data_IF_096266154135
#
_entry.id   IF_096266154135
#
_cell.length_a   1.000
_cell.length_b   1.000
_cell.length_c   1.000
_cell.angle_alpha   90.00
_cell.angle_beta   90.00
_cell.angle_gamma   90.00
#
_symmetry.space_group_name_H-M   'P 1'
#
loop_
_entity.id
_entity.type
_entity.pdbx_description
1 polymer ?
#
# COMPACT_ATOMS: atom_id res chain seq x y z
N UNK A 1 12.56 19.72 -1.21
CA UNK A 1 13.18 19.07 -2.33
C UNK A 1 14.08 18.37 -2.61
N UNK A 2 15.11 18.99 -2.62
CA UNK A 2 16.64 18.05 -2.07
C UNK A 2 16.71 16.92 -1.23
N UNK A 3 15.97 16.75 -0.24
CA UNK A 3 16.19 15.94 1.00
C UNK A 3 14.94 14.70 0.92
N UNK A 4 13.80 15.15 -0.21
CA UNK A 4 12.99 14.24 -0.66
C UNK A 4 13.67 13.12 -1.61
N UNK A 5 14.22 13.56 -2.75
CA UNK A 5 15.01 13.32 -3.54
C UNK A 5 16.12 12.31 -3.02
N UNK A 6 16.64 13.14 -2.06
CA UNK A 6 17.84 12.15 -2.20
C UNK A 6 17.53 10.67 -1.15
N UNK A 7 16.30 10.49 -0.52
CA UNK A 7 15.82 9.67 0.98
C UNK A 7 15.43 9.13 -0.70
N UNK A 8 14.76 9.33 -1.58
CA UNK A 8 13.83 8.50 -2.43
C UNK A 8 15.20 7.61 -3.14
N UNK A 9 15.97 8.36 -3.32
CA UNK A 9 17.32 7.47 -4.42
C UNK A 9 17.82 7.07 -3.59
N UNK A 10 17.86 7.10 -2.09
CA UNK A 10 18.74 5.80 -1.00
C UNK A 10 18.13 4.52 -0.80
N UNK A 11 16.24 5.11 -0.70
CA UNK A 11 15.54 3.98 -0.82
C UNK A 11 15.55 3.02 -2.35
N UNK A 12 15.38 3.65 -3.43
CA UNK A 12 15.72 3.01 -4.69
C UNK A 12 16.84 2.35 -4.77
N UNK A 13 17.99 2.49 -4.51
CA UNK A 13 19.22 1.83 -4.44
C UNK A 13 19.91 0.55 -3.53
N UNK A 14 18.81 1.06 -2.36
CA UNK A 14 19.12 -0.59 -1.66
C UNK A 14 17.50 -1.04 -1.77
N UNK A 15 16.64 -1.01 -2.41
CA UNK A 15 15.69 -1.67 -3.24
C UNK A 15 16.34 -2.50 -4.04
N UNK A 16 16.80 -2.11 -5.18
CA UNK A 16 17.52 -2.66 -6.19
C UNK A 16 18.96 -3.49 -6.10
N UNK A 17 19.59 -3.58 -4.47
CA UNK A 17 20.39 -4.76 -4.17
C UNK A 17 19.61 -5.68 -3.66
N UNK A 18 18.47 -5.29 -3.39
CA UNK A 18 17.73 -6.59 -2.84
C UNK A 18 16.58 -7.02 -3.79
N UNK A 19 16.97 -8.10 -5.17
CA UNK A 19 16.64 -8.28 -6.17
C UNK A 19 15.34 -9.07 -5.68
N UNK A 20 15.32 -10.33 -4.52
CA UNK A 20 14.07 -10.89 -3.91
C UNK A 20 13.29 -10.16 -3.39
N UNK A 21 12.87 -8.58 -3.33
CA UNK A 21 12.00 -8.01 -2.67
C UNK A 21 11.39 -7.37 -4.44
N UNK A 22 12.20 -7.24 -4.99
CA UNK A 22 11.31 -6.81 -6.13
C UNK A 22 10.87 -7.98 -7.06
N UNK A 23 11.26 -9.53 -6.57
CA UNK A 23 10.62 -10.68 -6.89
C UNK A 23 9.34 -10.75 -6.59
N UNK A 24 9.23 -10.44 -5.21
CA UNK A 24 8.29 -10.40 -4.00
C UNK A 24 7.11 -9.93 -4.56
N UNK A 25 7.51 -8.45 -5.71
CA UNK A 25 6.28 -7.49 -6.28
C UNK A 25 6.22 -7.92 -7.50
N UNK A 26 7.02 -8.80 -8.37
CA UNK A 26 6.65 -9.37 -9.60
C UNK A 26 5.66 -10.41 -8.86
N UNK A 27 6.31 -11.13 -7.85
CA UNK A 27 4.72 -12.38 -7.71
C UNK A 27 3.70 -11.82 -7.40
N UNK A 28 3.52 -10.64 -6.73
CA UNK A 28 2.37 -9.98 -6.45
C UNK A 28 1.47 -9.69 -7.42
N UNK A 29 2.30 -9.49 -8.60
CA UNK A 29 1.61 -9.23 -9.83
C UNK A 29 0.54 -10.04 -10.79
N UNK A 30 1.92 -11.18 -10.56
CA UNK A 30 1.66 -12.50 -11.28
C UNK A 30 0.35 -13.42 -10.49
N UNK A 31 0.02 -13.08 -8.77
CA UNK A 31 -1.13 -13.48 -8.22
C UNK A 31 -2.02 -12.84 -8.95
N UNK A 32 -2.29 -11.62 -9.16
CA UNK A 32 -3.61 -11.01 -9.62
C UNK A 32 -3.85 -12.06 -10.91
N UNK A 33 -2.68 -12.50 -11.67
CA UNK A 33 -3.49 -13.46 -12.70
C UNK A 33 -4.51 -14.12 -12.38
N UNK A 34 -4.64 -14.92 -11.42
CA UNK A 34 -5.45 -16.03 -10.84
C UNK A 34 -7.20 -15.14 -10.90
N UNK A 35 -7.20 -13.35 -11.11
CA UNK A 35 -8.36 -13.55 -11.86
C UNK A 35 -8.92 -13.28 -12.48
N UNK A 36 -7.89 -13.96 -13.75
CA UNK A 36 -8.84 -14.41 -15.21
C UNK A 36 -9.17 -15.48 -14.86
N UNK A 37 -8.94 -16.57 -14.09
CA UNK A 37 -9.60 -18.01 -13.60
C UNK A 37 -11.33 -17.78 -13.66
N UNK A 38 -11.92 -17.76 -15.12
CA UNK A 38 -13.57 -17.76 -15.09
C UNK A 38 -14.21 -18.63 -13.66
N UNK A 39 -15.26 -17.80 -13.70
CA UNK A 39 -16.09 -18.50 -12.26
C UNK A 39 -15.36 -18.29 -10.51
N UNK A 40 -14.53 -17.55 -10.65
CA UNK A 40 -13.65 -16.90 -9.41
C UNK A 40 -14.93 -16.50 -8.15
N UNK A 41 -15.19 -16.86 -7.37
CA UNK A 41 -16.07 -16.11 -6.85
C UNK A 41 -15.73 -15.24 -5.94
N UNK A 42 -16.20 -13.60 -5.74
CA UNK A 42 -15.83 -12.57 -5.47
C UNK A 42 -15.15 -12.74 -3.86
N UNK A 43 -15.66 -13.19 -3.37
CA UNK A 43 -14.59 -13.25 -1.94
C UNK A 43 -13.21 -13.59 -2.19
N UNK A 44 -12.91 -14.94 -3.38
CA UNK A 44 -11.63 -15.57 -3.60
C UNK A 44 -11.14 -14.13 -4.37
N UNK A 45 -11.72 -14.14 -5.00
CA UNK A 45 -11.26 -12.30 -5.83
C UNK A 45 -10.31 -11.45 -4.95
N UNK A 46 -10.95 -10.84 -4.28
CA UNK A 46 -10.63 -10.05 -2.82
C UNK A 46 -9.80 -10.67 -2.10
N UNK A 47 -9.63 -11.54 -1.91
CA UNK A 47 -8.78 -12.47 -1.21
C UNK A 47 -7.30 -12.34 -1.72
N UNK A 48 -7.29 -12.56 -3.23
CA UNK A 48 -6.35 -12.95 -4.09
C UNK A 48 -6.01 -11.45 -4.38
N UNK A 49 -6.55 -9.98 -4.44
CA UNK A 49 -6.02 -8.39 -4.78
C UNK A 49 -5.55 -8.46 -3.18
N UNK A 50 -6.16 -8.62 -2.25
CA UNK A 50 -5.62 -8.29 -0.80
C UNK A 50 -3.86 -8.90 -1.05
N UNK A 51 -4.01 -10.54 -0.93
CA UNK A 51 -2.99 -11.01 -1.08
C UNK A 51 -2.02 -10.37 -1.53
N UNK A 52 -1.78 -9.82 -2.87
CA UNK A 52 -0.75 -9.50 -3.99
C UNK A 52 -0.36 -8.29 -3.66
N UNK A 53 -1.26 -7.28 -3.17
CA UNK A 53 -1.72 -6.35 -2.65
C UNK A 53 -0.38 -6.29 -1.40
N UNK A 54 -0.53 -6.87 -0.48
CA UNK A 54 0.00 -7.22 1.14
C UNK A 54 1.34 -7.47 0.25
N UNK A 55 1.49 -8.54 -0.06
CA UNK A 55 2.85 -9.01 -0.28
C UNK A 55 4.00 -7.91 -1.26
N UNK A 56 3.18 -7.25 -2.28
CA UNK A 56 3.53 -6.42 -2.86
C UNK A 56 4.34 -4.87 -1.73
N UNK A 57 3.62 -4.47 -0.69
CA UNK A 57 3.50 -3.67 -0.16
C UNK A 57 4.95 -3.73 0.85
N UNK A 58 4.44 -5.15 1.05
CA UNK A 58 5.82 -5.15 2.49
C UNK A 58 7.15 -5.11 1.86
N UNK A 59 7.22 -5.54 0.60
CA UNK A 59 8.08 -5.85 -0.36
C UNK A 59 8.72 -4.01 -0.05
N UNK A 60 8.10 -3.16 -0.73
CA UNK A 60 8.84 -2.44 -1.34
C UNK A 60 8.83 -0.92 -0.10
N UNK A 61 7.80 -1.59 1.21
CA UNK A 61 7.92 -0.92 2.25
C UNK A 61 9.19 -0.84 3.37
N UNK A 62 9.86 -2.04 3.40
CA UNK A 62 11.32 -2.71 3.74
C UNK A 62 12.13 -1.27 3.76
N UNK A 63 12.72 -0.70 2.95
CA UNK A 63 13.70 0.68 3.19
C UNK A 63 13.21 1.30 4.28
N UNK A 64 11.53 1.77 4.11
CA UNK A 64 11.29 2.50 5.00
C UNK A 64 11.09 2.09 6.78
N UNK A 65 11.00 0.61 6.57
CA UNK A 65 10.68 -0.41 7.88
C UNK A 65 12.42 0.23 8.32
N UNK A 66 13.46 -0.32 7.62
CA UNK A 66 14.40 -0.44 8.01
C UNK A 66 15.37 1.26 9.33
N UNK A 67 14.88 2.25 8.07
CA UNK A 67 14.87 3.43 8.41
C UNK A 67 14.59 3.71 9.57
N UNK A 68 13.14 2.89 9.92
CA UNK A 68 12.54 3.83 11.09
C UNK A 68 12.83 2.73 12.22
N UNK A 69 13.44 1.92 11.95
CA UNK A 69 13.83 0.52 13.10
C UNK A 69 15.55 0.99 13.53
N UNK A 70 16.38 1.60 12.67
CA UNK A 70 17.99 2.24 12.68
C UNK A 70 17.63 3.71 13.21
N UNK A 71 16.86 4.21 13.48
CA UNK A 71 16.33 6.07 13.57
C UNK A 71 17.31 7.07 13.22
N UNK A 72 18.57 6.30 13.32
CA UNK A 72 19.57 7.18 12.76
C UNK A 72 19.91 8.03 11.45
N UNK A 73 19.84 7.16 10.18
CA UNK A 73 20.03 7.52 8.82
C UNK A 73 18.76 9.48 8.66
N UNK A 74 17.61 8.48 9.40
CA UNK A 74 16.76 9.56 8.77
C UNK A 74 16.91 10.86 10.21
N UNK A 75 17.41 10.89 11.34
CA UNK A 75 17.49 11.84 12.29
C UNK A 75 18.62 12.59 11.52
N UNK A 76 19.34 12.25 10.84
CA UNK A 76 20.85 12.56 9.96
C UNK A 76 20.23 14.47 8.79
N UNK A 77 18.49 13.91 8.57
CA UNK A 77 18.54 14.55 7.23
C UNK A 77 18.36 16.03 7.76
N UNK A 78 18.42 17.51 7.77
CA UNK A 78 18.26 18.34 7.35
C UNK A 78 17.30 18.85 7.56
N UNK A 79 15.91 18.22 7.42
CA UNK A 79 14.54 18.29 7.02
C UNK A 79 14.14 17.71 8.08
N UNK A 80 11.95 18.48 8.14
CA UNK A 80 11.31 18.11 9.19
C UNK A 80 11.05 16.70 8.54
N UNK A 81 10.43 15.84 9.71
CA UNK A 81 10.40 14.42 9.64
C UNK A 81 9.02 13.72 8.80
N UNK A 82 8.41 14.81 8.44
CA UNK A 82 7.26 14.59 7.53
C UNK A 82 8.04 14.59 6.25
N UNK A 83 8.86 15.27 5.41
CA UNK A 83 9.55 15.80 4.60
C UNK A 83 10.68 14.34 4.06
N UNK A 84 11.13 13.72 5.24
CA UNK A 84 11.77 12.47 5.32
C UNK A 84 10.82 11.53 4.57
N UNK A 85 9.43 11.29 5.36
CA UNK A 85 8.79 10.11 5.06
C UNK A 85 7.97 10.18 3.63
N UNK A 86 8.14 11.58 3.24
CA UNK A 86 7.47 11.97 1.90
C UNK A 86 8.74 11.58 0.56
N UNK A 87 10.08 11.20 1.23
CA UNK A 87 10.97 10.98 0.47
C UNK A 87 10.59 9.17 0.32
N UNK A 88 10.41 8.62 1.48
CA UNK A 88 10.12 7.08 1.64
C UNK A 88 9.02 6.86 0.62
N UNK A 89 8.19 7.85 0.66
CA UNK A 89 6.59 7.00 -0.18
C UNK A 89 6.80 7.41 -1.54
N UNK A 90 7.64 7.98 -2.27
CA UNK A 90 8.43 8.17 -3.52
C UNK A 90 8.35 6.51 -4.21
N UNK A 91 9.26 5.65 -3.75
CA UNK A 91 9.43 4.40 -4.38
C UNK A 91 8.75 3.79 -4.24
N UNK A 92 7.91 3.16 -3.30
CA UNK A 92 6.85 2.33 -2.98
C UNK A 92 5.66 2.88 -3.95
N UNK A 93 4.80 4.22 -4.01
CA UNK A 93 4.68 4.88 -4.70
C UNK A 93 4.98 4.02 -6.10
N UNK A 94 5.61 4.85 -6.82
CA UNK A 94 5.93 4.41 -8.35
C UNK A 94 5.96 2.74 -8.17
N UNK A 95 6.44 1.99 -7.45
CA UNK A 95 6.92 0.40 -7.87
C UNK A 95 4.98 0.13 -8.27
N UNK A 96 4.29 0.23 -6.66
CA UNK A 96 2.92 -0.09 -6.48
C UNK A 96 1.81 0.58 -7.23
N UNK A 97 2.57 1.53 -8.48
CA UNK A 97 1.45 2.27 -9.71
C UNK A 97 2.05 1.60 -10.31
N UNK A 98 2.85 1.09 -11.20
CA UNK A 98 3.43 0.43 -11.77
C UNK A 98 2.50 -1.62 -11.87
N UNK A 99 2.19 -1.68 -9.96
CA UNK A 99 1.55 -3.12 -9.51
C UNK A 99 0.15 -2.86 -10.04
N UNK A 100 -0.62 -1.67 -9.62
CA UNK A 100 -1.67 -1.24 -9.50
C UNK A 100 -1.99 -1.17 -11.03
N UNK A 101 -1.30 -0.90 -11.86
CA UNK A 101 -1.57 -0.74 -13.32
C UNK A 101 -1.81 -2.51 -14.17
N UNK A 102 -0.99 -2.97 -14.02
CA UNK A 102 -1.07 -4.65 -14.05
C UNK A 102 -2.21 -4.87 -13.80
N UNK A 103 -2.54 -4.63 -12.36
CA UNK A 103 -4.08 -5.29 -11.84
C UNK A 103 -4.93 -4.72 -12.64
N UNK A 104 -5.32 -3.30 -12.57
CA UNK A 104 -6.42 -2.79 -13.62
C UNK A 104 -6.28 -3.28 -14.90
N UNK A 105 -5.52 -3.63 -15.32
CA UNK A 105 -5.21 -4.39 -16.83
C UNK A 105 -5.77 -5.95 -16.96
N UNK A 106 -5.55 -6.57 -15.21
CA UNK A 106 -6.13 -8.21 -15.42
C UNK A 106 -7.31 -7.96 -15.22
N UNK A 107 -7.95 -6.68 -14.39
CA UNK A 107 -9.35 -6.97 -13.71
C UNK A 107 -10.68 -6.23 -15.51
N UNK A 108 -9.64 -5.83 -16.46
CA UNK A 108 -9.96 -5.22 -17.59
C UNK A 108 -10.38 -6.18 -18.13
N UNK A 109 -8.97 -7.66 -18.71
CA UNK A 109 -9.45 -8.45 -19.04
C UNK A 109 -10.59 -9.64 -18.69
N UNK A 110 -10.49 -9.46 -17.21
CA UNK A 110 -11.31 -10.77 -16.45
C UNK A 110 -13.36 -9.96 -16.39
N UNK A 111 -13.31 -8.72 -16.61
CA UNK A 111 -14.79 -8.32 -17.02
C UNK A 111 -15.21 -8.35 -17.99
N UNK A 112 -14.46 -9.05 -19.30
CA UNK A 112 -14.86 -9.30 -20.96
C UNK A 112 -14.66 -8.15 -21.57
N UNK A 113 -13.85 -7.25 -21.32
CA UNK A 113 -13.78 -6.07 -22.62
C UNK A 113 -14.88 -5.31 -22.51
N UNK A 114 -15.63 -4.71 -21.63
CA UNK A 114 -16.91 -3.88 -22.10
C UNK A 114 -16.02 -2.84 -22.56
N UNK A 115 -16.45 -2.69 -23.41
CA UNK A 115 -15.81 -1.10 -24.68
C UNK A 115 -16.22 0.15 -23.20
N UNK A 116 -14.92 1.00 -23.46
CA UNK A 116 -14.73 2.04 -22.18
C UNK A 116 -13.92 1.85 -20.76
N UNK A 117 -14.54 0.56 -20.66
CA UNK A 117 -14.15 0.45 -18.71
C UNK A 117 -12.50 0.14 -18.66
N UNK A 118 -11.65 -0.53 -19.30
CA UNK A 118 -10.45 -0.90 -19.90
C UNK A 118 -9.66 0.44 -19.18
N UNK A 119 -9.50 1.88 -19.84
CA UNK A 119 -9.32 3.12 -19.38
C UNK A 119 -9.25 3.43 -17.63
N UNK A 120 -10.95 3.24 -17.61
CA UNK A 120 -10.81 3.20 -15.86
C UNK A 120 -10.64 2.73 -14.85
N UNK A 121 -10.42 1.32 -15.13
CA UNK A 121 -9.69 0.02 -14.48
C UNK A 121 -8.23 0.24 -14.17
N UNK A 122 -7.67 0.98 -15.19
CA UNK A 122 -5.88 0.84 -15.44
C UNK A 122 -5.94 2.08 -14.56
N UNK A 123 -6.76 3.75 -14.78
CA UNK A 123 -6.42 4.15 -14.23
C UNK A 123 -6.76 4.23 -12.42
N UNK A 124 -7.57 3.64 -11.97
CA UNK A 124 -8.58 3.41 -10.81
C UNK A 124 -6.81 2.25 -10.25
N UNK A 125 -6.50 1.21 -10.96
CA UNK A 125 -5.54 0.77 -10.38
C UNK A 125 -4.38 1.36 -10.03
N UNK A 126 -3.81 2.25 -11.25
CA UNK A 126 -2.20 3.35 -10.61
C UNK A 126 -2.65 4.11 -9.58
N UNK A 127 -3.80 4.51 -9.09
CA UNK A 127 -4.37 5.85 -8.72
C UNK A 127 -4.15 4.10 -6.79
N UNK A 128 -4.66 3.40 -6.82
CA UNK A 128 -4.44 2.45 -6.13
C UNK A 128 -3.37 1.85 -5.25
N UNK A 129 -2.26 2.25 -6.27
CA UNK A 129 -0.85 1.91 -6.24
C UNK A 129 -0.70 3.17 -5.53
N UNK A 130 -0.82 4.31 -5.76
CA UNK A 130 -0.59 5.49 -5.10
C UNK A 130 -1.08 5.36 -3.59
N UNK A 131 -2.11 4.95 -3.24
CA UNK A 131 -2.51 4.73 -2.00
C UNK A 131 -1.88 3.47 -1.36
N UNK A 132 -1.71 2.46 -1.65
CA UNK A 132 -0.81 1.21 -1.29
C UNK A 132 0.71 1.50 -0.84
N UNK A 133 1.44 2.73 -2.02
CA UNK A 133 2.54 3.64 -1.32
C UNK A 133 2.23 3.84 -0.18
N UNK A 134 1.32 4.84 0.42
CA UNK A 134 0.67 5.41 1.73
C UNK A 134 0.55 4.26 2.66
N UNK A 135 -0.01 2.94 2.27
CA UNK A 135 -0.26 1.95 3.58
C UNK A 135 1.40 1.36 3.80
N UNK A 136 2.21 1.03 2.77
CA UNK A 136 3.61 0.48 2.75
C UNK A 136 4.02 1.31 3.89
N UNK A 137 4.45 3.18 3.50
CA UNK A 137 4.96 3.99 4.53
C UNK A 137 4.45 3.80 5.99
N UNK A 138 3.21 4.05 6.13
CA UNK A 138 2.22 4.25 7.14
C UNK A 138 2.48 2.96 7.72
N UNK A 139 2.27 1.92 7.24
CA UNK A 139 2.46 0.35 7.91
C UNK A 139 4.53 0.13 8.34
N UNK A 140 4.93 0.58 7.92
CA UNK A 140 6.53 0.35 7.56
C UNK A 140 6.81 1.57 9.06
N UNK A 141 6.51 2.77 9.05
CA UNK A 141 7.45 3.37 10.14
C UNK A 141 5.91 3.62 11.58
N UNK A 142 5.92 2.52 11.93
CA UNK A 142 5.20 2.05 13.08
C UNK A 142 5.98 2.47 14.22
N UNK A 143 5.34 2.90 14.79
CA UNK A 143 5.99 2.54 16.80
C UNK A 143 6.32 1.43 16.93
N UNK A 144 7.51 1.13 17.47
CA UNK A 144 7.61 -0.04 18.70
C UNK A 144 6.85 -0.38 19.60
N UNK A 145 6.11 -1.77 19.21
CA UNK A 145 4.99 -2.28 20.56
C UNK A 145 5.66 -2.33 21.54
N UNK A 146 5.10 -1.39 22.49
CA UNK A 146 5.45 -1.76 23.76
C UNK A 146 5.13 -3.11 24.30
N UNK A 147 5.66 -4.05 24.48
CA UNK A 147 4.54 -5.25 25.55
C UNK A 147 4.47 -5.18 26.21
N UNK A 148 4.96 -4.31 27.28
CA UNK A 148 4.69 -4.13 29.09
C UNK A 148 3.40 -3.45 28.75
N UNK A 149 2.86 -2.64 27.91
CA UNK A 149 1.67 -2.09 28.00
C UNK A 149 0.49 -2.97 28.17
N UNK A 150 -0.37 -3.02 28.46
CA UNK A 150 -1.26 -4.00 29.05
C UNK A 150 -2.85 -3.12 28.48
N UNK A 151 -3.90 -3.34 27.75
CA UNK A 151 -5.11 -2.66 27.46
C UNK A 151 -5.63 -3.58 28.72
N UNK A 152 -6.70 -3.39 29.50
CA UNK A 152 -7.89 -4.29 30.35
C UNK A 152 -8.54 -4.39 28.75
N UNK A 153 -9.10 -5.47 28.93
CA UNK A 153 -10.51 -5.76 27.88
C UNK A 153 -11.52 -7.15 28.37
N UNK A 154 -12.58 -7.18 28.30
CA UNK A 154 -13.29 -8.21 28.52
C UNK A 154 -12.88 -9.55 28.26
N UNK A 155 -11.99 -9.98 27.43
CA UNK A 155 -11.58 -10.99 27.20
C UNK A 155 -10.36 -11.64 28.25
N UNK A 156 -9.89 -10.53 29.07
CA UNK A 156 -8.95 -10.23 30.10
C UNK A 156 -7.52 -9.31 29.48
N UNK A 157 -6.65 -9.61 29.90
CA UNK A 157 -5.61 -8.80 29.57
C UNK A 157 -4.50 -8.61 28.33
N UNK A 158 -4.96 -7.52 27.28
CA UNK A 158 -4.46 -8.00 26.15
C UNK A 158 -2.97 -7.00 25.87
N UNK A 159 -1.87 -7.51 25.68
CA UNK A 159 -0.91 -6.77 25.17
C UNK A 159 -1.39 -5.57 24.26
N UNK A 160 -0.71 -3.99 24.66
CA UNK A 160 -1.08 -2.84 22.94
C UNK A 160 -0.20 -3.59 22.10
N UNK A 161 0.76 -3.67 22.15
CA UNK A 161 1.88 -4.60 20.74
C UNK A 161 0.57 -5.17 20.04
N UNK A 162 -0.10 -6.12 20.55
CA UNK A 162 -1.23 -7.24 19.48
C UNK A 162 -2.27 -6.29 18.98
N UNK A 163 -2.70 -4.71 19.25
CA UNK A 163 -3.28 -4.05 18.62
C UNK A 163 -3.08 -3.11 18.15
N UNK A 164 -2.03 -2.59 18.01
CA UNK A 164 -1.33 -1.64 17.30
C UNK A 164 -0.93 -2.02 16.10
N UNK A 165 -0.46 -2.95 15.55
CA UNK A 165 -0.18 -3.98 14.02
C UNK A 165 -1.59 -3.83 13.32
N UNK A 166 -2.45 -3.88 14.34
CA UNK A 166 -4.23 -4.55 13.40
C UNK A 166 -4.68 -2.94 13.33
N UNK A 167 -4.85 -1.97 14.18
CA UNK A 167 -4.99 -0.87 13.95
C UNK A 167 -4.27 0.27 12.62
N UNK A 168 -2.86 0.08 12.80
CA UNK A 168 -2.10 0.87 11.94
C UNK A 168 -1.36 0.41 10.42
N UNK A 169 -2.14 0.73 9.29
CA UNK A 169 -1.86 0.40 8.15
C UNK A 169 -3.06 -0.96 7.52
N UNK A 170 -3.83 -2.11 8.25
CA UNK A 170 -4.80 -2.21 7.94
C UNK A 170 -6.07 -1.60 7.48
N UNK A 171 -6.45 -0.57 8.72
CA UNK A 171 -7.58 0.62 8.16
C UNK A 171 -6.91 1.43 7.07
N UNK A 172 -5.82 1.17 6.41
CA UNK A 172 -5.52 2.07 5.27
C UNK A 172 -5.86 1.47 4.31
N UNK A 173 -5.05 0.27 4.58
CA UNK A 173 -5.47 -0.84 3.31
C UNK A 173 -6.69 -1.16 3.10
N UNK A 174 -7.47 -1.38 3.85
CA UNK A 174 -9.61 -1.31 3.88
C UNK A 174 -10.07 -0.44 3.31
N UNK A 175 -9.61 1.14 3.01
CA UNK A 175 -9.53 2.07 2.46
C UNK A 175 -9.62 2.02 0.87
N UNK A 176 -8.14 1.89 0.96
CA UNK A 176 -7.40 1.68 -0.74
C UNK A 176 -8.15 0.50 -1.52
N UNK A 177 -8.45 -0.26 -0.62
CA UNK A 177 -9.54 -1.60 -1.57
C UNK A 177 -10.87 -1.49 -1.97
N UNK A 178 -11.25 -0.70 -1.05
CA UNK A 178 -12.75 -0.20 -1.33
C UNK A 178 -13.36 -0.12 -2.19
N UNK A 179 -12.89 0.63 -3.17
CA UNK A 179 -13.20 1.26 -4.64
C UNK A 179 -12.98 -0.49 -5.52
N UNK A 180 -12.26 -1.32 -5.46
CA UNK A 180 -11.74 -2.02 -5.97
C UNK A 180 -12.73 -3.24 -5.87
N UNK A 181 -13.11 -3.76 -4.39
CA UNK A 181 -14.06 -4.52 -4.00
C UNK A 181 -15.38 -4.62 -4.89
N UNK A 182 -15.98 -3.13 -4.55
CA UNK A 182 -16.74 -2.92 -5.43
C UNK A 182 -16.95 -2.79 -6.69
N UNK A 183 -15.77 -2.62 -7.67
CA UNK A 183 -16.17 -3.69 -8.65
C UNK A 183 -16.26 -5.31 -9.03
N UNK A 184 -15.30 -5.99 -8.05
CA UNK A 184 -15.69 -7.08 -8.08
C UNK A 184 -16.90 -7.66 -7.14
N UNK A 185 -17.74 -6.66 -6.39
CA UNK A 185 -19.47 -7.03 -6.83
C UNK A 185 -20.17 -6.70 -7.59
N UNK A 186 -19.42 -6.07 -8.47
CA UNK A 186 -19.84 -6.08 -10.11
C UNK A 186 -20.49 -4.04 -10.26
N UNK A 187 -19.85 -3.92 -9.65
CA UNK A 187 -20.08 -1.85 -9.86
C UNK A 187 -19.35 -1.71 -11.09
N UNK A 188 -19.94 -0.86 -11.68
CA UNK A 188 -19.58 -0.71 -12.87
C UNK A 188 -18.09 0.42 -13.12
N UNK A 189 -16.94 0.12 -13.92
CA UNK A 189 -16.33 0.62 -14.18
C UNK A 189 -15.96 2.54 -14.64
N UNK A 190 -16.13 3.34 -13.84
CA UNK A 190 -15.96 4.65 -14.61
C UNK A 190 -15.59 5.48 -14.11
N UNK A 191 -15.76 7.09 -14.07
CA UNK A 191 -15.52 8.53 -13.54
C UNK A 191 -15.90 8.41 -12.12
N UNK A 192 -16.57 7.65 -11.50
CA UNK A 192 -17.21 7.72 -10.39
C UNK A 192 -15.87 6.40 -9.50
N UNK A 193 -15.60 5.61 -10.30
CA UNK A 193 -15.01 4.68 -9.52
C UNK A 193 -13.74 5.54 -9.08
N UNK A 194 -12.68 6.00 -10.66
CA UNK A 194 -11.81 6.50 -10.73
C UNK A 194 -11.88 7.80 -9.38
N UNK A 195 -12.58 8.43 -9.50
CA UNK A 195 -13.12 9.55 -8.06
C UNK A 195 -12.98 9.15 -6.77
N UNK A 196 -13.87 7.62 -6.69
CA UNK A 196 -13.20 7.27 -5.23
C UNK A 196 -12.05 6.93 -4.98
N UNK A 197 -10.97 6.23 -6.18
CA UNK A 197 -10.00 5.45 -5.71
C UNK A 197 -9.21 6.80 -5.32
N UNK A 198 -9.56 7.98 -6.13
CA UNK A 198 -8.31 9.47 -5.93
C UNK A 198 -8.56 9.65 -4.46
N UNK A 199 -9.75 10.06 -4.24
CA UNK A 199 -10.05 10.29 -2.32
C UNK A 199 -9.35 9.42 -1.54
N UNK A 200 -9.63 8.04 -1.71
CA UNK A 200 -9.53 7.14 -0.67
C UNK A 200 -7.54 6.66 -0.64
N UNK A 201 -7.19 7.14 -1.81
CA UNK A 201 -5.29 7.32 -2.12
C UNK A 201 -5.04 8.09 -1.72
N UNK A 202 -5.11 9.92 -2.12
CA UNK A 202 -5.22 10.74 -1.72
C UNK A 202 -5.11 10.77 0.40
N UNK A 203 -6.26 9.74 0.94
CA UNK A 203 -6.10 10.35 2.11
C UNK A 203 -5.45 8.94 3.13
N UNK A 204 -5.04 7.95 2.48
CA UNK A 204 -3.93 6.85 2.82
C UNK A 204 -2.51 7.78 3.13
N UNK A 205 -1.97 8.49 1.55
CA UNK A 205 -1.06 9.11 1.47
C UNK A 205 -1.13 10.18 2.92
N UNK A 206 -2.25 10.90 2.60
CA UNK A 206 -2.22 12.10 3.96
C UNK A 206 -2.17 11.67 5.29
N UNK A 207 -2.68 10.39 5.82
CA UNK A 207 -2.10 9.46 6.96
C UNK A 207 -1.30 8.74 7.13
N UNK A 208 -0.37 8.72 6.05
CA UNK A 208 0.84 8.18 6.12
C UNK A 208 1.87 9.25 6.86
N UNK A 209 1.79 10.91 6.28
CA UNK A 209 2.21 12.10 6.02
C UNK A 209 2.12 12.44 7.52
N UNK A 210 0.80 12.20 7.96
CA UNK A 210 -0.41 12.54 9.28
C UNK A 210 0.55 12.52 10.45
N UNK A 211 0.82 10.73 10.79
CA UNK A 211 1.54 10.49 11.81
C UNK A 211 3.22 10.85 12.17
N UNK A 212 3.65 11.36 11.23
CA UNK A 212 4.96 12.05 11.34
C UNK A 212 4.83 12.95 12.66
N UNK A 213 4.53 13.38 13.42
CA UNK A 213 4.47 14.33 14.37
C UNK A 213 4.03 14.15 16.16
N UNK A 214 3.52 12.51 16.22
CA UNK A 214 3.26 12.18 17.15
C UNK A 214 3.66 11.32 18.15
N UNK A 215 5.20 11.18 17.97
CA UNK A 215 6.12 10.48 18.73
C UNK A 215 7.33 11.51 19.48
#
# INVERSE_FOLDING_TARGET
MRTVLGVAQADALLLARQPWRLAQVAAGAGLSALLLVPGLHWVASTGVVLAAALLATVAVGDPARRAAFDGGPDASWPASPRWVRAGHLVVPAACLMVWGAVLGGVLALAGGGRAGSAGWLLGAGVLAGVGWGGVAVRSAMRAHPNWSDVIASPVGPVPQGLLRPLSQGPDAAALVMWPLVMVLLGAGAGPTLLLAQAVVSVFAVALALWTAGRD
#
